data_IF_344587406941
#
_entry.id   IF_344587406941
#
_cell.length_a   1.000
_cell.length_b   1.000
_cell.length_c   1.000
_cell.angle_alpha   90.00
_cell.angle_beta   90.00
_cell.angle_gamma   90.00
#
_symmetry.space_group_name_H-M   'P 1'
#
loop_
_entity.id
_entity.type
_entity.pdbx_description
1 polymer ?
#
# COMPACT_ATOMS: atom_id res chain seq x y z
N UNK A 1 9.16 -20.65 -6.95
CA UNK A 1 7.72 -20.63 -6.42
C UNK A 1 6.82 -19.64 -6.75
N UNK A 2 5.71 -19.63 -7.09
CA UNK A 2 4.57 -18.41 -7.18
C UNK A 2 4.29 -17.40 -5.98
N UNK A 3 4.85 -16.38 -5.94
CA UNK A 3 4.99 -15.11 -4.15
C UNK A 3 3.49 -15.32 -4.21
N UNK A 4 2.89 -15.36 -2.63
CA UNK A 4 2.03 -15.78 -1.86
C UNK A 4 1.31 -14.13 -1.99
N UNK A 5 2.69 -13.13 -1.42
CA UNK A 5 2.06 -12.02 -1.15
C UNK A 5 2.71 -10.92 -1.54
N UNK A 6 2.09 -10.17 -2.56
CA UNK A 6 3.16 -8.95 -3.58
C UNK A 6 2.31 -7.60 -3.07
N UNK A 7 3.55 -6.86 -2.49
CA UNK A 7 3.27 -5.20 -2.07
C UNK A 7 2.96 -4.59 -3.55
N UNK A 8 2.45 -4.06 -3.65
CA UNK A 8 1.76 -3.14 -5.04
C UNK A 8 1.30 -1.92 -4.63
N UNK A 9 2.51 -0.90 -5.05
CA UNK A 9 2.31 0.44 -4.72
C UNK A 9 2.83 1.32 -6.09
N UNK A 10 2.05 2.44 -5.74
CA UNK A 10 2.79 3.68 -6.56
C UNK A 10 3.70 4.59 -5.51
N UNK A 11 4.21 5.61 -6.68
CA UNK A 11 5.05 6.53 -5.76
C UNK A 11 5.20 7.75 -6.87
N UNK A 12 5.47 8.91 -6.08
CA UNK A 12 5.71 10.21 -7.07
C UNK A 12 6.53 11.15 -5.88
N UNK A 13 7.54 11.20 -6.09
CA UNK A 13 8.54 12.17 -5.24
C UNK A 13 8.33 11.56 -3.36
N UNK A 14 8.36 10.48 -3.14
CA UNK A 14 8.54 10.02 -2.33
C UNK A 14 10.20 9.53 -1.40
N UNK A 15 10.85 9.88 -1.86
CA UNK A 15 12.12 10.02 -1.14
C UNK A 15 12.24 9.87 -0.21
N UNK A 16 11.75 10.95 1.08
CA UNK A 16 11.22 11.10 2.63
C UNK A 16 10.70 9.72 3.31
N UNK A 17 10.18 9.24 3.00
CA UNK A 17 9.27 7.96 3.33
C UNK A 17 9.75 6.23 2.90
N UNK A 18 9.78 6.41 1.70
CA UNK A 18 9.90 5.10 0.94
C UNK A 18 10.47 4.36 1.58
N UNK A 19 11.70 4.39 2.18
CA UNK A 19 12.69 3.78 3.12
C UNK A 19 12.10 3.16 4.38
N UNK A 20 11.23 3.96 5.10
CA UNK A 20 10.32 3.10 5.85
C UNK A 20 9.00 2.14 6.10
N UNK A 21 8.51 2.58 4.52
CA UNK A 21 7.05 1.86 4.17
C UNK A 21 8.30 0.36 3.71
N UNK A 22 9.17 0.53 3.02
CA UNK A 22 9.36 -0.61 2.32
C UNK A 22 10.24 -1.68 3.61
N UNK A 23 11.07 -0.81 3.96
CA UNK A 23 11.82 -1.91 5.55
C UNK A 23 10.61 -2.66 6.07
N UNK A 24 9.07 -1.96 6.30
CA UNK A 24 8.30 -2.47 7.30
C UNK A 24 7.70 -3.62 6.67
N UNK A 25 7.67 -3.86 5.45
CA UNK A 25 7.32 -4.81 4.58
C UNK A 25 8.36 -6.38 4.52
N UNK A 26 9.54 -6.13 4.36
CA UNK A 26 10.89 -6.23 3.81
C UNK A 26 10.53 -8.10 4.91
N UNK A 27 10.83 -8.76 3.98
CA UNK A 27 10.28 -9.77 4.94
C UNK A 27 9.43 -10.47 5.56
N UNK A 28 8.02 -9.17 4.98
CA UNK A 28 6.41 -9.71 5.30
C UNK A 28 5.90 -10.21 4.34
N UNK A 29 6.51 -9.40 2.80
CA UNK A 29 6.05 -10.00 1.36
C UNK A 29 6.96 -10.81 0.85
N UNK A 30 6.40 -11.57 -0.12
CA UNK A 30 7.19 -12.20 -1.36
C UNK A 30 7.93 -11.26 -2.20
N UNK A 31 6.66 -10.64 -2.80
CA UNK A 31 7.22 -9.51 -4.15
C UNK A 31 7.03 -8.46 -3.82
N UNK A 32 7.73 -7.30 -3.93
CA UNK A 32 7.31 -5.76 -4.46
C UNK A 32 7.39 -5.42 -5.72
N UNK A 33 6.42 -4.69 -6.08
CA UNK A 33 5.77 -4.21 -7.18
C UNK A 33 5.85 -2.30 -7.18
N UNK A 34 6.32 -1.36 -7.79
CA UNK A 34 6.36 -0.24 -7.61
C UNK A 34 6.60 0.45 -8.83
N UNK A 35 5.69 1.14 -8.69
CA UNK A 35 4.95 1.67 -10.01
C UNK A 35 5.26 3.56 -9.72
N UNK A 36 6.60 4.06 -10.31
CA UNK A 36 6.65 5.30 -10.42
C UNK A 36 5.74 5.75 -11.52
N UNK A 37 5.53 6.90 -11.30
CA UNK A 37 4.60 8.21 -11.68
C UNK A 37 5.09 9.55 -11.94
N UNK A 38 6.24 9.59 -12.40
CA UNK A 38 7.37 10.77 -12.49
C UNK A 38 8.10 11.60 -11.55
N UNK A 39 8.49 10.62 -10.71
CA UNK A 39 9.36 10.85 -9.83
C UNK A 39 10.67 11.96 -10.31
N UNK A 40 11.41 12.83 -9.55
CA UNK A 40 12.42 13.76 -9.79
C UNK A 40 13.45 13.67 -8.85
N UNK A 41 13.30 13.04 -7.71
CA UNK A 41 14.02 13.24 -6.52
C UNK A 41 14.45 11.66 -6.56
N UNK A 42 15.69 11.04 -5.21
CA UNK A 42 16.10 9.91 -5.39
C UNK A 42 14.74 8.86 -5.06
N UNK A 43 13.68 8.63 -5.33
CA UNK A 43 12.73 7.75 -4.91
C UNK A 43 12.91 7.08 -6.10
N UNK A 44 13.20 6.62 -6.57
CA UNK A 44 13.73 5.40 -7.41
C UNK A 44 14.61 4.78 -7.13
N UNK A 45 15.89 5.54 -6.90
CA UNK A 45 17.60 5.21 -6.67
C UNK A 45 16.67 4.24 -5.13
N UNK A 46 15.91 4.75 -4.19
CA UNK A 46 15.56 4.18 -2.97
C UNK A 46 15.10 2.76 -3.31
N UNK A 47 13.92 2.80 -4.03
CA UNK A 47 13.20 1.43 -4.91
C UNK A 47 14.01 0.29 -4.86
N UNK A 48 14.75 0.94 -6.04
CA UNK A 48 15.87 -0.52 -6.65
C UNK A 48 16.85 -1.15 -5.58
N UNK A 49 16.92 -0.55 -4.16
CA UNK A 49 17.39 -1.06 -2.83
C UNK A 49 16.81 -2.35 -2.68
N UNK A 50 15.85 -2.26 -2.83
CA UNK A 50 14.74 -3.30 -2.46
C UNK A 50 13.61 -4.37 -3.56
N UNK A 51 14.12 -3.99 -4.57
CA UNK A 51 13.72 -4.77 -5.75
C UNK A 51 13.60 -4.16 -7.32
N UNK A 52 14.39 -5.45 -8.19
CA UNK A 52 14.10 -4.87 -9.18
C UNK A 52 12.75 -4.97 -10.30
N UNK A 53 11.61 -5.38 -9.70
CA UNK A 53 10.35 -5.25 -10.30
C UNK A 53 9.76 -3.19 -10.04
N UNK A 54 10.44 -2.77 -10.56
CA UNK A 54 10.33 -1.33 -10.50
C UNK A 54 9.41 -0.63 -12.21
N UNK A 55 8.16 -0.10 -12.27
CA UNK A 55 7.78 0.35 -13.25
C UNK A 55 7.45 1.82 -13.54
N UNK A 56 7.81 2.27 -14.47
CA UNK A 56 7.05 3.58 -14.86
C UNK A 56 5.84 3.22 -15.40
N UNK A 57 4.99 4.82 -15.14
CA UNK A 57 3.62 4.47 -15.46
C UNK A 57 3.41 6.19 -15.55
N UNK A 58 3.04 6.45 -16.95
CA UNK A 58 3.08 8.03 -16.98
C UNK A 58 2.04 8.65 -15.89
N UNK A 59 1.80 9.88 -15.53
CA UNK A 59 0.64 10.35 -15.35
C UNK A 59 -0.12 11.08 -15.81
N UNK A 60 -1.65 10.64 -15.81
CA UNK A 60 -2.80 11.13 -16.11
C UNK A 60 -4.13 12.07 -15.44
N UNK A 61 -3.43 11.68 -14.54
CA UNK A 61 -4.22 12.28 -13.07
C UNK A 61 -5.32 11.53 -12.75
N UNK A 62 -4.94 10.10 -12.62
CA UNK A 62 -6.01 8.79 -12.72
C UNK A 62 -4.62 8.13 -11.65
N UNK A 63 -5.26 8.11 -10.26
CA UNK A 63 -4.57 6.83 -9.22
C UNK A 63 -5.12 5.82 -9.49
N UNK A 64 -6.54 5.50 -9.98
CA UNK A 64 -6.56 4.01 -10.10
C UNK A 64 -6.53 3.71 -11.25
N UNK A 65 -5.97 4.00 -12.45
CA UNK A 65 -5.29 3.78 -13.73
C UNK A 65 -3.69 2.98 -13.26
N UNK A 66 -2.75 4.14 -12.23
CA UNK A 66 -1.74 3.83 -12.21
C UNK A 66 -1.29 2.32 -11.11
N UNK A 67 -2.43 2.71 -9.79
CA UNK A 67 -2.58 1.21 -9.29
C UNK A 67 -3.01 0.02 -9.70
N UNK A 68 -4.09 0.04 -10.85
CA UNK A 68 -4.24 -0.83 -11.91
C UNK A 68 -3.10 -1.66 -12.65
N UNK A 69 -2.65 -0.16 -13.29
CA UNK A 69 -1.66 -1.01 -13.69
C UNK A 69 -0.11 -1.66 -12.63
N UNK A 70 -0.50 -1.43 -11.73
CA UNK A 70 0.56 -2.06 -10.54
C UNK A 70 0.53 -3.61 -10.19
N UNK A 71 -0.95 -3.44 -10.14
CA UNK A 71 -2.18 -4.73 -10.13
C UNK A 71 -1.53 -6.04 -10.98
N UNK A 72 -1.34 -5.34 -12.24
CA UNK A 72 -1.02 -6.02 -13.46
C UNK A 72 0.32 -6.66 -13.79
N UNK A 73 0.98 -5.93 -12.78
CA UNK A 73 2.54 -6.59 -12.56
C UNK A 73 2.64 -7.43 -11.84
N UNK A 74 1.76 -7.44 -10.53
CA UNK A 74 1.84 -8.62 -9.28
C UNK A 74 1.26 -9.95 -9.79
N UNK A 75 2.45 -10.54 -8.94
CA UNK A 75 2.34 -12.16 -9.24
C UNK A 75 1.49 -12.78 -8.13
N UNK A 76 1.91 -12.06 -7.05
CA UNK A 76 1.09 -12.66 -5.49
C UNK A 76 -0.24 -13.14 -5.82
N UNK A 77 -0.33 -14.52 -4.66
CA UNK A 77 -2.00 -14.77 -4.70
C UNK A 77 -2.85 -13.76 -3.73
N UNK A 78 -2.02 -13.04 -3.00
CA UNK A 78 -2.46 -11.64 -2.52
C UNK A 78 -1.30 -10.55 -3.05
N UNK A 79 -2.53 -9.32 -2.74
CA UNK A 79 -2.30 -7.99 -2.27
C UNK A 79 -2.38 -7.02 -1.74
N UNK A 80 -1.03 -6.62 -0.83
CA UNK A 80 -1.20 -5.52 0.07
C UNK A 80 -0.96 -4.38 -0.83
N UNK A 81 -1.71 -3.37 -0.46
CA UNK A 81 -1.50 -1.94 -1.17
C UNK A 81 -1.30 -1.36 -0.23
N UNK A 82 -0.30 -0.30 -0.16
CA UNK A 82 0.30 0.89 0.85
C UNK A 82 0.48 2.45 0.16
N UNK A 83 0.49 3.29 0.92
CA UNK A 83 1.14 4.22 0.39
C UNK A 83 2.66 4.46 0.98
N UNK A 84 3.11 5.34 0.08
CA UNK A 84 5.15 5.48 0.37
C UNK A 84 5.06 6.22 2.01
N UNK A 85 3.92 6.62 2.66
CA UNK A 85 4.05 7.37 3.52
C UNK A 85 3.35 6.52 4.94
N UNK A 86 2.83 5.40 4.39
CA UNK A 86 2.09 3.92 5.29
C UNK A 86 3.51 3.26 5.88
N UNK A 87 3.39 2.52 6.66
CA UNK A 87 4.39 1.72 7.68
C UNK A 87 3.46 0.56 8.34
N UNK A 88 4.11 -0.65 7.47
CA UNK A 88 3.58 -2.18 8.32
C UNK A 88 3.98 -2.54 9.55
N UNK A 89 3.09 -2.37 10.41
CA UNK A 89 3.13 -3.04 12.20
C UNK A 89 2.36 -4.71 12.19
N UNK A 90 3.41 -5.42 11.72
CA UNK A 90 3.18 -6.47 11.90
C UNK A 90 2.73 -6.62 13.65
N UNK A 91 3.32 -6.61 14.50
CA UNK A 91 3.02 -6.57 15.63
C UNK A 91 3.01 -8.44 15.91
N UNK A 92 2.20 -9.17 16.94
CA UNK A 92 2.28 -10.78 16.83
C UNK A 92 1.11 -11.31 15.75
N UNK A 93 0.87 -10.70 15.15
CA UNK A 93 -0.44 -11.22 13.78
C UNK A 93 -0.01 -10.74 12.70
N UNK A 94 1.22 -11.56 11.96
CA UNK A 94 1.69 -11.18 10.56
C UNK A 94 0.41 -11.23 9.41
N UNK A 95 0.89 -11.26 8.09
CA UNK A 95 -0.21 -11.29 6.79
C UNK A 95 -0.07 -12.68 6.70
N UNK A 96 1.14 -13.20 6.96
CA UNK A 96 0.78 -14.93 6.36
C UNK A 96 -0.16 -15.75 6.99
N UNK A 97 -0.62 -15.35 8.45
CA UNK A 97 -1.21 -15.75 9.27
C UNK A 97 -2.81 -15.34 9.01
N UNK A 98 -2.95 -14.26 8.37
CA UNK A 98 -4.46 -13.62 7.73
C UNK A 98 -4.56 -14.40 6.56
N UNK A 99 -3.50 -14.47 5.83
CA UNK A 99 -4.15 -15.11 4.19
C UNK A 99 -3.84 -16.42 4.19
N UNK A 100 -3.21 -17.15 5.56
CA UNK A 100 -3.46 -18.76 5.31
C UNK A 100 -5.20 -19.05 6.37
N UNK A 101 -5.39 -18.04 7.54
CA UNK A 101 -6.46 -18.01 8.03
C UNK A 101 -7.95 -16.89 7.77
N UNK A 102 -8.40 -17.53 6.46
CA UNK A 102 -9.20 -16.48 5.78
C UNK A 102 -10.54 -16.43 6.05
N UNK A 103 -10.86 -17.74 7.17
CA UNK A 103 -12.80 -17.67 7.25
C UNK A 103 -13.35 -17.47 6.08
N UNK A 104 -12.90 -18.07 4.81
CA UNK A 104 -14.03 -17.62 4.21
C UNK A 104 -13.65 -16.40 2.66
N UNK A 105 -13.20 -15.35 3.54
CA UNK A 105 -12.65 -13.64 3.44
C UNK A 105 -11.84 -13.74 2.28
N UNK A 106 -11.79 -12.84 1.10
CA UNK A 106 -11.28 -12.71 0.07
C UNK A 106 -10.82 -11.59 -0.02
N UNK A 107 -10.79 -10.59 0.98
CA UNK A 107 -10.32 -9.30 0.91
C UNK A 107 -10.34 -8.39 2.37
N UNK A 108 -9.75 -7.87 3.03
CA UNK A 108 -9.67 -7.64 4.31
C UNK A 108 -9.69 -6.20 4.52
N UNK A 109 -10.52 -5.48 5.33
CA UNK A 109 -9.91 -3.98 5.78
C UNK A 109 -8.94 -4.06 7.13
N UNK A 110 -7.87 -3.70 7.09
CA UNK A 110 -6.62 -3.36 7.79
C UNK A 110 -6.75 -2.37 8.66
N UNK A 111 -6.76 -2.19 9.97
CA UNK A 111 -6.65 -1.24 10.85
C UNK A 111 -5.59 0.04 10.25
N UNK A 112 -5.74 0.66 10.05
CA UNK A 112 -4.93 2.55 9.92
C UNK A 112 -5.06 3.15 11.21
N UNK A 113 -3.89 3.58 11.81
CA UNK A 113 -3.80 4.14 12.47
C UNK A 113 -2.75 5.48 12.31
N UNK A 114 -3.74 6.85 12.16
CA UNK A 114 -3.14 8.23 11.37
C UNK A 114 -2.39 9.16 12.55
N UNK A 115 -1.11 8.71 12.30
CA UNK A 115 -0.54 9.44 14.12
C UNK A 115 -0.66 10.75 13.63
N UNK A 116 -0.87 11.68 14.83
CA UNK A 116 -0.83 13.05 15.22
C UNK A 116 0.61 13.54 14.94
N UNK A 117 0.59 14.77 14.29
CA UNK A 117 1.80 15.63 14.08
C UNK A 117 1.79 16.56 15.50
N UNK A 118 0.62 16.94 16.09
CA UNK A 118 1.01 18.11 16.89
C UNK A 118 0.95 17.16 18.53
N UNK A 119 0.45 15.75 18.81
CA UNK A 119 0.53 14.80 19.63
C UNK A 119 1.16 13.80 19.46
N UNK A 120 2.41 14.05 20.22
CA UNK A 120 3.08 12.71 20.00
C UNK A 120 2.40 11.51 20.81
N UNK A 121 2.59 9.97 19.89
CA UNK A 121 1.53 8.83 21.05
C UNK A 121 0.30 8.62 20.66
N UNK A 122 -0.28 10.00 19.83
CA UNK A 122 -1.86 10.44 19.55
C UNK A 122 -2.02 9.48 18.39
N UNK A 123 -2.91 8.77 18.19
CA UNK A 123 -3.45 8.59 17.23
C UNK A 123 -5.25 8.52 16.32
N UNK A 124 -5.32 8.70 15.46
CA UNK A 124 -6.91 8.33 15.55
C UNK A 124 -6.74 6.86 14.09
N UNK A 125 -8.07 5.66 15.05
CA UNK A 125 -7.75 4.78 13.91
C UNK A 125 -8.85 4.78 13.04
N UNK A 126 -8.70 3.59 11.77
CA UNK A 126 -9.81 3.84 11.07
C UNK A 126 -9.43 2.27 10.39
N UNK A 127 -10.12 2.11 9.69
CA UNK A 127 -10.08 0.85 8.37
C UNK A 127 -10.04 0.64 6.90
N UNK A 128 -9.36 0.26 6.81
CA UNK A 128 -9.12 0.14 5.22
C UNK A 128 -8.80 -0.90 3.89
N UNK A 129 -8.95 -1.29 3.03
CA UNK A 129 -9.18 -2.40 2.52
C UNK A 129 -7.93 -2.23 1.83
N UNK A 130 -6.68 -2.87 1.95
CA UNK A 130 -5.14 -3.23 1.85
C UNK A 130 -4.80 -4.07 1.91
N UNK A 131 -5.85 -5.17 1.63
CA UNK A 131 -5.01 -6.98 1.80
C UNK A 131 -6.25 -7.74 1.11
N UNK A 132 -6.11 -7.64 -0.15
CA UNK A 132 -7.15 -8.38 -1.20
C UNK A 132 -6.67 -9.76 -2.16
N UNK A 133 -7.20 -10.58 -2.29
CA UNK A 133 -6.78 -11.89 -3.56
C UNK A 133 -6.27 -10.99 -4.50
N UNK A 134 -5.55 -11.49 -5.45
CA UNK A 134 -5.24 -11.29 -6.66
C UNK A 134 -6.27 -11.51 -7.90
N UNK A 135 -7.18 -10.62 -7.64
CA UNK A 135 -8.32 -11.23 -8.50
C UNK A 135 -8.46 -10.43 -10.07
N UNK A 136 -8.77 -10.77 -11.29
CA UNK A 136 -9.02 -9.79 -12.59
C UNK A 136 -10.43 -8.81 -12.06
N UNK A 137 -11.09 -9.10 -11.12
CA UNK A 137 -12.21 -8.17 -10.78
C UNK A 137 -12.23 -6.96 -9.74
N UNK A 138 -10.97 -7.21 -8.79
CA UNK A 138 -10.55 -6.69 -7.58
C UNK A 138 -9.88 -5.15 -8.35
N UNK A 139 -10.23 -4.33 -8.87
CA UNK A 139 -9.50 -3.19 -9.51
C UNK A 139 -10.15 -1.61 -8.93
N UNK A 140 -8.99 -1.04 -8.53
CA UNK A 140 -9.39 0.67 -8.22
C UNK A 140 -9.93 0.95 -8.88
N UNK A 141 -11.05 1.63 -8.45
CA UNK A 141 -11.88 2.64 -9.21
C UNK A 141 -12.26 4.33 -8.31
N UNK A 142 -12.19 5.50 -8.63
CA UNK A 142 -12.37 6.33 -8.74
C UNK A 142 -10.99 7.13 -9.15
N UNK A 143 -11.22 8.43 -9.51
CA UNK A 143 -9.82 8.86 -10.12
C UNK A 143 -8.98 9.77 -9.06
N UNK A 144 -9.36 10.01 -7.84
CA UNK A 144 -8.92 10.83 -6.49
C UNK A 144 -9.36 10.03 -5.23
N UNK A 145 -10.32 9.49 -5.00
CA UNK A 145 -10.68 8.77 -4.35
C UNK A 145 -10.70 7.47 -4.52
N UNK A 146 -9.90 6.55 -4.91
CA UNK A 146 -10.12 4.90 -5.59
C UNK A 146 -10.11 4.26 -4.11
N UNK A 147 -10.51 3.18 -4.53
CA UNK A 147 -11.28 2.26 -3.60
C UNK A 147 -10.91 0.78 -4.50
N UNK A 148 -10.53 -0.29 -4.04
CA UNK A 148 -10.73 -1.61 -4.83
C UNK A 148 -11.80 -2.03 -4.86
N UNK A 149 -12.51 -2.14 -5.55
CA UNK A 149 -14.04 -2.67 -5.60
C UNK A 149 -13.58 -4.01 -5.58
N UNK A 150 -15.02 -4.62 -4.57
CA UNK A 150 -15.27 -6.13 -4.16
C UNK A 150 -16.79 -5.97 -4.56
N UNK A 151 -16.84 -6.89 -5.47
CA UNK A 151 -18.19 -7.19 -5.85
C UNK A 151 -19.32 -7.94 -4.78
N UNK A 152 -18.75 -8.63 -3.84
CA UNK A 152 -19.61 -9.54 -3.08
C UNK A 152 -18.92 -9.08 -1.38
N UNK A 153 -20.00 -7.86 -0.88
CA UNK A 153 -19.51 -7.60 0.39
C UNK A 153 -19.19 -8.22 1.37
N UNK A 154 -19.64 -9.90 1.45
CA UNK A 154 -19.21 -10.73 2.31
C UNK A 154 -18.35 -11.72 2.02
N UNK A 155 -17.32 -11.14 1.14
CA UNK A 155 -16.42 -11.50 0.94
C UNK A 155 -14.77 -10.81 1.86
N UNK A 156 -15.16 -9.33 2.05
CA UNK A 156 -14.57 -8.71 3.14
C UNK A 156 -14.46 -8.71 4.50
N UNK A 157 -13.87 -9.45 5.02
CA UNK A 157 -13.18 -9.42 6.25
C UNK A 157 -13.01 -8.21 7.21
N UNK A 158 -12.74 -8.39 8.49
CA UNK A 158 -12.49 -6.73 9.14
C UNK A 158 -11.14 -8.04 9.95
N UNK A 159 -9.85 -7.37 9.88
CA UNK A 159 -8.54 -7.57 10.62
C UNK A 159 -8.15 -6.92 11.70
N UNK A 160 -7.72 -7.49 12.55
CA UNK A 160 -7.30 -6.82 14.00
C UNK A 160 -5.83 -6.40 14.08
N UNK A 161 -5.18 -7.21 13.13
CA UNK A 161 -3.55 -7.20 12.80
C UNK A 161 -3.77 -7.66 11.42
N UNK A 162 -2.58 -7.50 10.76
CA UNK A 162 -1.74 -5.99 11.16
C UNK A 162 -2.20 -4.62 11.05
N UNK A 163 -1.45 -4.23 11.42
CA UNK A 163 -1.41 -2.43 11.70
C UNK A 163 -0.70 -1.42 10.24
N UNK A 164 -1.56 -0.66 10.44
CA UNK A 164 -0.90 0.12 9.28
C UNK A 164 -0.72 1.64 10.33
N UNK A 165 0.44 1.79 9.93
CA UNK A 165 0.89 3.44 10.48
C UNK A 165 1.05 4.18 9.54
N UNK A 166 0.31 5.30 9.57
CA UNK A 166 0.57 6.37 8.41
C UNK A 166 0.77 7.86 9.52
N UNK A 167 2.28 8.07 8.90
CA UNK A 167 3.07 9.09 9.35
C UNK A 167 2.73 9.99 8.32
N UNK A 168 1.88 11.29 8.47
CA UNK A 168 1.78 12.28 7.99
C UNK A 168 3.04 13.13 7.89
N UNK A 169 3.48 14.13 6.94
CA UNK A 169 4.28 14.91 6.23
C UNK A 169 4.09 16.15 7.96
N UNK A 170 4.86 16.70 8.10
CA UNK A 170 4.84 17.76 8.72
C UNK A 170 4.36 18.98 7.57
N UNK A 171 3.54 19.84 8.65
CA UNK A 171 2.65 20.80 7.92
C UNK A 171 3.24 21.49 6.77
N UNK A 172 4.16 22.12 7.45
CA UNK A 172 5.12 22.78 6.76
C UNK A 172 5.68 21.99 4.79
N UNK A 173 5.88 20.78 4.83
CA UNK A 173 6.42 19.75 3.74
C UNK A 173 4.66 19.77 2.82
N UNK A 174 3.66 19.49 3.70
CA UNK A 174 2.59 19.17 2.87
C UNK A 174 2.04 20.34 1.95
N UNK A 175 2.58 22.03 2.56
CA UNK A 175 2.31 23.02 2.02
C UNK A 175 3.06 23.11 0.43
N UNK A 176 4.18 22.53 0.53
CA UNK A 176 5.28 22.48 -0.76
C UNK A 176 4.75 21.35 -1.98
N UNK A 177 3.94 20.30 -1.25
CA UNK A 177 3.62 19.60 -1.99
C UNK A 177 2.27 19.96 -2.71
N UNK A 178 1.49 20.29 -2.41
CA UNK A 178 0.11 21.28 -2.85
C UNK A 178 -0.12 22.06 -4.16
N UNK A 179 1.36 22.56 -4.83
CA UNK A 179 1.35 23.53 -5.37
C UNK A 179 2.46 22.72 -6.83
N UNK A 180 2.31 21.41 -7.09
CA UNK A 180 2.53 21.00 -7.74
C UNK A 180 1.61 20.04 -8.77
#
# INVERSE_FOLDING_TARGET
>A
MKPLISLAMIVRNEEPHLSRCLNSVRGVVDEMVIVDTGSTDGTVEIARRYTDRIYHYPWHGDFSAARNFALTRARGRWILSLDADEELDTGRGGLDHLVHNTNGHEAFFLPLHQMSAELPGSYSRFFVLRLFQNRPCYRFAGAIHEQVVVERPAAVGMAAAPVIRHHPLPARERRRRRGR
#
